data_IF_824265000566
#
_entry.id   IF_824265000566
#
_cell.length_a   1.000
_cell.length_b   1.000
_cell.length_c   1.000
_cell.angle_alpha   90.00
_cell.angle_beta   90.00
_cell.angle_gamma   90.00
#
_symmetry.space_group_name_H-M   'P 1'
#
loop_
_entity.id
_entity.type
_entity.pdbx_description
1 polymer ?
#
# COMPACT_ATOMS: atom_id res chain seq x y z
N UNK A 1 -5.96 57.97 37.37
CA UNK A 1 -6.04 56.72 37.17
C UNK A 1 -4.32 56.37 36.37
N UNK A 2 -3.77 55.51 37.16
CA UNK A 2 -2.51 55.56 36.97
C UNK A 2 -1.73 55.13 36.37
N UNK A 3 -1.23 55.32 34.86
CA UNK A 3 -0.51 54.31 33.49
C UNK A 3 0.15 53.12 33.59
N UNK A 4 1.02 52.88 35.28
CA UNK A 4 1.43 51.67 35.64
C UNK A 4 0.48 50.72 35.66
N UNK A 5 -0.72 51.07 35.95
CA UNK A 5 -1.84 49.94 35.99
C UNK A 5 -2.32 49.36 34.48
N UNK A 6 -2.35 50.13 33.38
CA UNK A 6 -3.12 50.21 32.24
C UNK A 6 -2.08 49.13 31.54
N UNK A 7 -0.86 49.63 31.48
CA UNK A 7 0.49 48.53 31.38
C UNK A 7 0.74 47.04 32.24
N UNK A 8 -0.11 47.06 33.25
CA UNK A 8 -0.12 45.65 33.78
C UNK A 8 -1.02 44.78 33.18
N UNK A 9 -2.83 45.60 32.37
CA UNK A 9 -3.50 44.87 32.07
C UNK A 9 -3.17 44.47 30.71
N UNK A 10 -2.44 45.03 30.02
CA UNK A 10 -2.61 44.82 28.46
C UNK A 10 -1.48 43.50 28.19
N UNK A 11 -0.29 43.61 29.55
CA UNK A 11 0.33 42.11 29.10
C UNK A 11 -0.22 40.97 29.85
N UNK A 12 -1.57 40.58 30.37
CA UNK A 12 -1.88 39.55 30.36
C UNK A 12 -3.33 39.17 29.38
N UNK A 13 -3.09 39.66 28.03
CA UNK A 13 -4.16 39.20 26.80
C UNK A 13 -3.26 38.65 25.81
N UNK A 14 -2.14 38.35 25.79
CA UNK A 14 -1.23 37.73 24.95
C UNK A 14 -0.92 36.32 25.33
N UNK A 15 -1.60 35.60 26.60
CA UNK A 15 -1.35 34.18 27.02
C UNK A 15 -2.21 33.48 26.50
N UNK A 16 -2.89 33.01 25.23
CA UNK A 16 -3.72 31.87 25.02
C UNK A 16 -4.15 31.87 23.87
N UNK A 17 -2.95 31.10 23.54
CA UNK A 17 -3.03 30.44 22.15
C UNK A 17 -2.33 29.13 21.60
N UNK A 18 -2.38 28.86 22.82
CA UNK A 18 -1.94 26.93 22.22
C UNK A 18 -2.78 26.21 21.92
N UNK A 19 -2.74 26.41 21.04
CA UNK A 19 -3.92 25.04 20.30
C UNK A 19 -2.74 23.40 20.41
N UNK A 20 -3.82 23.03 21.64
CA UNK A 20 -3.30 21.69 22.07
C UNK A 20 -4.21 20.94 21.18
N UNK A 21 -3.40 21.40 19.63
CA UNK A 21 -3.20 20.16 18.69
C UNK A 21 -2.62 18.30 19.35
N UNK A 22 -3.77 18.21 20.45
CA UNK A 22 -3.33 17.22 20.55
C UNK A 22 -3.99 15.60 19.28
N UNK A 23 -2.46 15.58 18.44
CA UNK A 23 -2.44 14.85 17.41
C UNK A 23 -2.48 12.95 17.97
N UNK A 24 -3.71 13.30 18.29
CA UNK A 24 -4.09 11.52 19.03
C UNK A 24 -3.78 10.34 17.91
N UNK A 25 -2.31 10.16 18.67
CA UNK A 25 -1.52 8.98 18.37
C UNK A 25 -2.47 7.96 17.99
N UNK A 26 -3.15 7.29 17.26
CA UNK A 26 -3.91 6.29 17.39
C UNK A 26 -3.22 4.72 17.47
N UNK A 27 -2.93 4.35 18.79
CA UNK A 27 -1.91 3.62 19.57
C UNK A 27 -2.53 2.41 19.13
N UNK A 28 -2.57 1.67 18.05
CA UNK A 28 -2.68 0.08 18.47
C UNK A 28 -3.31 -0.43 18.77
N UNK A 29 -4.75 -0.65 18.42
CA UNK A 29 -6.19 -1.44 19.28
C UNK A 29 -6.39 -2.11 18.24
N UNK A 30 -6.32 -3.44 18.04
CA UNK A 30 -7.03 -4.52 16.67
C UNK A 30 -8.70 -4.50 16.91
N UNK A 31 -8.62 -2.71 16.84
CA UNK A 31 -10.34 -2.76 15.76
C UNK A 31 -10.33 -3.01 14.72
N UNK A 32 -11.16 -4.20 14.14
CA UNK A 32 -11.69 -4.43 12.86
C UNK A 32 -11.52 -3.37 12.13
N UNK A 33 -10.29 -3.43 11.71
CA UNK A 33 -11.00 -1.75 10.51
C UNK A 33 -11.78 -2.28 9.44
N UNK A 34 -13.44 -1.93 9.71
CA UNK A 34 -14.45 -2.13 8.64
C UNK A 34 -14.15 -1.26 7.38
N UNK A 35 -14.01 -1.62 6.42
CA UNK A 35 -14.05 -1.22 4.98
C UNK A 35 -15.78 -0.20 4.78
N UNK A 36 -15.96 1.05 4.90
CA UNK A 36 -16.85 1.45 3.97
C UNK A 36 -16.88 1.66 2.70
N UNK A 37 -18.20 2.00 1.49
CA UNK A 37 -18.45 2.26 0.68
C UNK A 37 -17.61 3.19 -0.09
N UNK A 38 -17.04 4.21 1.16
CA UNK A 38 -16.57 5.54 0.70
C UNK A 38 -15.09 5.62 0.53
N UNK A 39 -14.39 4.14 1.21
CA UNK A 39 -13.27 4.50 1.44
C UNK A 39 -11.97 3.57 0.16
N UNK A 40 -11.36 4.48 0.35
CA UNK A 40 -10.37 4.52 -1.13
C UNK A 40 -9.94 3.27 -0.88
N UNK A 41 -9.48 2.36 -2.11
CA UNK A 41 -8.71 1.45 -1.80
C UNK A 41 -7.41 1.53 -2.81
N UNK A 42 -6.11 1.06 -2.41
CA UNK A 42 -4.99 1.68 -3.57
C UNK A 42 -5.15 1.31 -4.54
N UNK A 43 -4.03 2.68 -4.95
CA UNK A 43 -4.72 2.70 -6.44
C UNK A 43 -3.34 3.54 -7.04
N UNK A 44 -2.84 3.41 -9.03
CA UNK A 44 -2.02 4.14 -9.29
C UNK A 44 -3.07 5.17 -10.56
N UNK A 45 -2.23 6.19 -10.54
CA UNK A 45 -2.79 7.20 -11.39
C UNK A 45 -3.75 7.15 -13.01
N UNK A 46 -3.04 5.46 -13.49
CA UNK A 46 -3.54 5.20 -14.62
C UNK A 46 -4.86 4.69 -13.95
N UNK A 47 -5.55 3.96 -13.26
CA UNK A 47 -6.66 3.59 -12.69
C UNK A 47 -7.83 4.33 -11.95
N UNK A 48 -7.29 5.96 -11.57
CA UNK A 48 -8.00 6.78 -11.21
C UNK A 48 -9.46 7.62 -12.13
N UNK A 49 -8.91 7.27 -13.15
CA UNK A 49 -10.19 7.45 -14.28
C UNK A 49 -11.19 6.82 -14.32
N UNK A 50 -11.06 5.80 -13.50
CA UNK A 50 -12.32 4.62 -13.70
C UNK A 50 -13.51 5.50 -12.39
N UNK A 51 -14.63 5.27 -12.62
CA UNK A 51 -15.52 5.64 -11.76
C UNK A 51 -15.91 4.19 -10.64
N UNK A 52 -15.92 2.98 -11.02
CA UNK A 52 -16.55 1.97 -10.21
C UNK A 52 -15.33 1.29 -9.10
N UNK A 53 -15.04 1.62 -8.41
CA UNK A 53 -14.76 1.05 -7.28
C UNK A 53 -13.66 -0.66 -7.45
N UNK A 54 -14.70 -1.41 -8.31
CA UNK A 54 -14.39 -2.65 -8.33
C UNK A 54 -13.57 -2.57 -9.96
N UNK A 55 -13.83 -1.90 -10.59
CA UNK A 55 -12.91 -1.86 -12.22
C UNK A 55 -11.37 -0.98 -11.39
N UNK A 56 -11.53 -0.03 -10.41
CA UNK A 56 -10.35 0.47 -9.98
C UNK A 56 -9.22 -0.23 -8.93
N UNK A 57 -9.87 -1.30 -8.31
CA UNK A 57 -9.36 -2.65 -7.55
C UNK A 57 -8.96 -3.80 -8.73
N UNK A 58 -9.51 -3.85 -9.73
CA UNK A 58 -9.04 -4.79 -11.24
C UNK A 58 -7.79 -4.57 -11.59
N UNK A 59 -8.19 -3.23 -12.01
CA UNK A 59 -7.04 -2.29 -12.94
C UNK A 59 -5.37 -2.57 -11.93
N UNK A 60 -5.83 -1.97 -10.67
CA UNK A 60 -4.43 -1.77 -9.95
C UNK A 60 -3.65 -3.46 -9.95
N UNK A 61 -4.91 -4.60 -9.56
CA UNK A 61 -4.09 -5.70 -9.42
C UNK A 61 -3.96 -6.21 -11.20
N UNK A 62 -4.08 -5.82 -12.18
CA UNK A 62 -3.75 -6.28 -13.08
C UNK A 62 -2.51 -5.11 -13.54
N UNK A 63 -2.38 -3.84 -13.11
CA UNK A 63 -0.85 -2.78 -13.01
C UNK A 63 0.22 -3.74 -12.67
N UNK A 64 -0.34 -4.05 -11.25
CA UNK A 64 1.08 -5.19 -9.86
C UNK A 64 1.25 -5.99 -10.95
N UNK A 65 0.10 -7.24 -11.32
CA UNK A 65 0.72 -8.20 -11.87
C UNK A 65 1.57 -8.23 -13.04
N UNK A 66 1.04 -7.81 -14.33
CA UNK A 66 2.23 -6.69 -15.33
C UNK A 66 3.53 -6.15 -14.75
N UNK A 67 3.24 -5.57 -13.62
CA UNK A 67 4.71 -4.87 -13.67
C UNK A 67 5.49 -5.92 -12.33
N UNK A 68 5.16 -6.63 -11.63
CA UNK A 68 5.93 -8.10 -11.30
C UNK A 68 6.41 -8.80 -12.19
N UNK A 69 5.63 -9.52 -13.28
CA UNK A 69 6.20 -10.27 -14.53
C UNK A 69 7.25 -9.69 -15.11
N UNK A 70 6.86 -8.38 -15.07
CA UNK A 70 8.23 -7.85 -16.05
C UNK A 70 9.47 -7.69 -15.59
N UNK A 71 9.24 -7.66 -14.00
CA UNK A 71 10.61 -7.09 -12.71
C UNK A 71 10.91 -8.61 -12.46
N UNK A 72 10.33 -9.80 -12.60
CA UNK A 72 10.96 -10.68 -12.46
C UNK A 72 11.59 -11.52 -13.51
N UNK A 73 11.74 -10.58 -14.79
CA UNK A 73 13.00 -10.84 -16.01
C UNK A 73 12.68 -12.50 -16.36
N UNK A 74 11.72 -13.45 -16.10
CA UNK A 74 12.15 -14.59 -16.77
C UNK A 74 12.46 -15.08 -17.83
N UNK A 75 12.28 -14.45 -18.79
CA UNK A 75 13.08 -14.36 -20.56
C UNK A 75 14.48 -14.51 -20.32
N UNK A 76 14.66 -14.52 -19.05
CA UNK A 76 16.74 -14.14 -18.92
C UNK A 76 16.64 -15.61 -18.04
N UNK A 77 15.96 -16.54 -17.79
CA UNK A 77 16.55 -18.10 -17.46
C UNK A 77 15.75 -18.97 -18.14
N UNK A 78 16.97 -19.84 -18.19
CA UNK A 78 16.44 -21.18 -19.05
C UNK A 78 15.98 -22.32 -18.51
N UNK A 79 14.84 -22.37 -19.19
CA UNK A 79 13.66 -23.30 -18.44
C UNK A 79 13.52 -24.36 -19.36
N UNK A 80 14.18 -25.69 -18.41
CA UNK A 80 14.29 -26.95 -19.30
C UNK A 80 12.80 -27.57 -18.98
N UNK A 81 11.51 -27.31 -18.36
CA UNK A 81 10.08 -27.77 -18.24
C UNK A 81 8.92 -26.74 -18.67
N UNK A 82 8.32 -26.45 -19.62
CA UNK A 82 7.06 -25.89 -19.60
C UNK A 82 6.58 -25.58 -17.84
N UNK A 83 6.42 -24.21 -17.82
CA UNK A 83 5.53 -23.44 -16.74
C UNK A 83 4.69 -23.32 -16.41
N UNK A 84 3.18 -23.68 -16.19
CA UNK A 84 2.03 -23.79 -16.17
C UNK A 84 1.65 -23.13 -15.04
N UNK A 85 1.49 -22.07 -14.21
CA UNK A 85 1.15 -22.70 -12.45
C UNK A 85 0.94 -20.82 -12.25
N UNK A 86 0.30 -21.09 -10.87
CA UNK A 86 -0.30 -20.13 -10.27
C UNK A 86 0.44 -19.94 -8.89
N UNK A 87 1.22 -18.42 -8.68
CA UNK A 87 1.94 -18.24 -7.01
C UNK A 87 1.15 -17.50 -6.86
N UNK A 88 0.54 -17.39 -5.24
CA UNK A 88 -0.48 -16.73 -4.70
C UNK A 88 0.55 -15.98 -3.46
N UNK A 89 0.40 -14.74 -3.68
CA UNK A 89 0.88 -13.48 -2.54
C UNK A 89 0.15 -12.62 -2.55
N UNK A 90 0.05 -12.06 -0.49
CA UNK A 90 -0.41 -11.28 -0.23
C UNK A 90 0.41 -9.96 -0.29
N UNK A 91 -0.20 -8.73 -0.82
CA UNK A 91 0.74 -7.83 -0.81
C UNK A 91 0.49 -7.07 0.40
N UNK A 92 1.28 -6.11 0.80
CA UNK A 92 1.05 -5.11 1.99
C UNK A 92 1.31 -3.65 1.39
N UNK A 93 0.21 -2.26 1.16
CA UNK A 93 0.93 -1.35 0.91
C UNK A 93 0.38 -0.66 1.86
N UNK A 94 1.43 0.29 2.41
CA UNK A 94 1.32 0.75 3.34
C UNK A 94 1.09 2.00 3.22
N UNK A 95 1.09 2.48 4.50
CA UNK A 95 -0.34 4.54 4.24
C UNK A 95 1.06 5.33 3.55
N UNK A 96 1.90 4.88 3.08
CA UNK A 96 2.98 5.85 2.22
C UNK A 96 3.12 5.34 0.98
N UNK A 97 2.50 3.98 0.58
CA UNK A 97 2.00 3.58 -0.66
C UNK A 97 3.38 2.96 -1.17
N UNK A 98 4.62 2.33 -0.17
CA UNK A 98 5.36 1.54 -0.19
C UNK A 98 4.66 -0.02 -0.54
N UNK A 99 5.09 -1.30 -1.51
CA UNK A 99 4.66 -2.29 -1.21
C UNK A 99 5.15 -3.42 -0.84
N UNK A 100 5.57 -4.22 -0.10
CA UNK A 100 5.87 -5.56 0.38
C UNK A 100 5.19 -6.90 0.29
N UNK A 101 6.04 -7.44 0.29
CA UNK A 101 5.12 -8.86 0.58
C UNK A 101 5.01 -9.13 1.75
N UNK A 102 3.64 -9.66 2.28
CA UNK A 102 2.86 -9.70 3.48
C UNK A 102 3.07 -11.60 3.79
N UNK A 103 2.63 -12.10 2.52
CA UNK A 103 2.26 -13.99 2.59
C UNK A 103 2.35 -14.51 1.31
N UNK A 104 3.22 -15.21 0.93
CA UNK A 104 3.34 -15.74 -0.13
C UNK A 104 2.91 -17.45 0.19
N UNK A 105 2.62 -17.95 -1.22
CA UNK A 105 2.29 -19.20 -1.52
C UNK A 105 3.16 -19.68 -3.02
N UNK A 106 4.45 -20.13 -2.80
CA UNK A 106 4.66 -20.60 -4.18
C UNK A 106 4.45 -22.20 -4.13
N UNK A 107 4.36 -22.64 -5.18
CA UNK A 107 3.96 -24.15 -6.07
C UNK A 107 5.32 -24.80 -5.33
N UNK A 108 5.49 -26.18 -5.26
CA UNK A 108 6.96 -26.85 -5.11
C UNK A 108 7.75 -26.92 -6.57
N UNK A 109 6.97 -27.47 -7.81
CA UNK A 109 7.33 -26.95 -9.11
C UNK A 109 7.82 -25.96 -9.98
N UNK A 110 7.82 -24.97 -9.05
CA UNK A 110 8.21 -23.84 -9.58
C UNK A 110 9.60 -23.72 -9.05
N UNK A 111 9.78 -23.53 -7.58
CA UNK A 111 10.78 -23.93 -6.86
C UNK A 111 11.79 -24.75 -7.38
N UNK A 112 11.18 -26.44 -7.94
CA UNK A 112 11.70 -27.51 -8.25
C UNK A 112 12.98 -26.79 -10.00
N UNK A 113 11.98 -25.84 -10.56
CA UNK A 113 12.07 -25.46 -11.55
C UNK A 113 13.11 -24.42 -11.44
N UNK A 114 13.16 -23.57 -11.00
CA UNK A 114 13.51 -21.91 -10.64
C UNK A 114 13.73 -22.03 -9.07
N UNK A 115 14.76 -22.65 -8.29
CA UNK A 115 15.41 -22.61 -7.44
C UNK A 115 15.46 -21.42 -6.58
N UNK A 116 15.68 -20.16 -7.23
CA UNK A 116 15.65 -18.90 -6.76
C UNK A 116 14.28 -17.77 -6.85
N UNK A 117 13.48 -18.63 -7.36
CA UNK A 117 11.94 -17.97 -7.39
C UNK A 117 12.05 -16.95 -6.56
N UNK A 118 11.86 -17.61 -5.32
CA UNK A 118 11.34 -16.49 -4.15
C UNK A 118 12.28 -15.60 -3.59
N UNK A 119 13.82 -15.59 -4.00
CA UNK A 119 14.46 -14.11 -3.98
C UNK A 119 14.70 -13.24 -5.52
N UNK A 120 13.88 -14.28 -6.81
CA UNK A 120 13.52 -12.79 -8.12
C UNK A 120 12.12 -12.23 -7.28
N UNK A 121 10.88 -12.71 -6.82
CA UNK A 121 9.85 -12.37 -6.43
C UNK A 121 10.25 -11.31 -5.23
N UNK A 122 11.18 -11.53 -4.53
CA UNK A 122 11.02 -10.62 -3.79
C UNK A 122 12.15 -9.15 -4.07
N UNK A 123 12.80 -9.47 -4.86
CA UNK A 123 13.61 -8.36 -5.86
C UNK A 123 12.51 -7.44 -6.94
N UNK A 124 11.58 -8.52 -7.60
CA UNK A 124 10.65 -8.05 -8.27
C UNK A 124 9.63 -6.86 -8.01
N UNK A 125 8.86 -7.46 -6.58
CA UNK A 125 8.10 -6.50 -6.09
C UNK A 125 8.52 -5.27 -5.20
N UNK A 126 9.83 -5.85 -4.75
CA UNK A 126 10.61 -4.36 -3.67
C UNK A 126 11.21 -3.82 -4.84
N UNK A 127 11.10 -3.76 -6.59
CA UNK A 127 11.23 -2.79 -7.64
C UNK A 127 9.91 -1.73 -7.96
N UNK A 128 8.50 -2.41 -7.36
CA UNK A 128 7.71 -1.71 -7.41
C UNK A 128 7.78 -0.02 -7.23
N UNK A 129 6.90 0.57 -8.50
CA UNK A 129 6.77 1.80 -7.77
C UNK A 129 6.07 2.16 -6.82
N UNK A 130 6.28 3.52 -5.77
CA UNK A 130 5.20 3.55 -5.11
C UNK A 130 3.98 4.28 -5.39
N UNK A 131 2.94 3.34 -4.55
CA UNK A 131 1.56 3.77 -5.49
C UNK A 131 0.46 4.68 -4.46
N UNK A 132 -0.43 4.95 -4.72
CA UNK A 132 -1.54 5.81 -3.83
C UNK A 132 -1.92 4.81 -3.10
N UNK A 133 -2.09 4.72 -1.53
CA UNK A 133 -2.32 4.36 -1.01
C UNK A 133 -3.61 4.04 -0.45
N UNK A 134 -4.40 3.28 0.13
CA UNK A 134 -5.94 3.21 0.60
C UNK A 134 -5.81 4.51 1.54
N UNK A 135 -6.99 4.86 1.44
CA UNK A 135 -7.50 6.49 2.45
C UNK A 135 -8.94 5.56 3.00
N UNK A 136 -9.29 6.18 4.31
CA UNK A 136 -10.05 6.29 5.16
C UNK A 136 -10.85 7.94 5.01
N UNK A 137 -11.69 7.72 3.80
CA UNK A 137 -12.35 9.08 3.79
C UNK A 137 -12.51 9.64 4.57
N UNK A 138 -13.62 8.90 5.30
CA UNK A 138 -14.36 9.11 7.01
C UNK A 138 -13.63 10.16 8.02
N UNK A 139 -12.09 9.39 7.93
CA UNK A 139 -11.22 9.95 8.78
C UNK A 139 -10.47 10.61 7.92
N UNK A 140 -9.95 10.93 6.86
CA UNK A 140 -9.14 11.67 6.27
C UNK A 140 -7.82 11.27 6.36
N UNK A 141 -7.58 10.18 6.64
CA UNK A 141 -6.07 9.27 6.80
C UNK A 141 -5.81 8.27 5.58
N UNK A 142 -5.04 8.16 5.30
CA UNK A 142 -4.01 7.23 4.82
C UNK A 142 -4.04 5.82 6.02
N UNK A 143 -4.16 4.74 5.40
CA UNK A 143 -4.06 3.10 5.92
C UNK A 143 -3.04 2.10 5.66
N UNK A 144 -2.71 1.62 5.86
CA UNK A 144 -2.06 0.33 5.40
C UNK A 144 -2.98 -0.60 4.62
N UNK A 145 -3.13 -1.24 4.06
CA UNK A 145 -4.12 -2.36 2.99
C UNK A 145 -3.16 -3.67 2.91
N UNK A 146 -3.95 -4.35 3.17
CA UNK A 146 -4.07 -6.09 2.39
C UNK A 146 -4.60 -6.82 1.44
N UNK A 147 -3.86 -7.21 0.32
CA UNK A 147 -4.56 -7.72 -0.51
C UNK A 147 -4.41 -8.85 -1.65
N UNK A 148 -4.42 -9.69 -1.64
CA UNK A 148 -4.19 -11.32 -2.56
C UNK A 148 -4.32 -10.85 -4.05
N UNK A 149 -2.52 -11.46 -4.62
CA UNK A 149 -2.49 -11.13 -5.79
C UNK A 149 -2.01 -12.00 -6.93
N UNK A 150 -2.97 -13.27 -8.04
CA UNK A 150 -1.87 -14.39 -8.28
C UNK A 150 -1.75 -13.95 -9.29
N UNK A 151 -0.28 -14.58 -9.51
CA UNK A 151 0.87 -14.41 -10.70
C UNK A 151 0.95 -15.74 -11.40
N UNK A 152 0.27 -15.57 -12.54
CA UNK A 152 0.07 -16.42 -13.21
C UNK A 152 1.35 -16.23 -14.26
N UNK A 153 2.18 -17.79 -14.11
CA UNK A 153 3.64 -18.19 -14.77
C UNK A 153 2.84 -18.79 -16.15
N UNK A 154 3.53 -18.15 -17.05
CA UNK A 154 3.06 -19.32 -18.28
C UNK A 154 4.48 -19.18 -19.35
N UNK A 155 5.06 -20.68 -19.16
CA UNK A 155 5.94 -20.83 -20.27
C UNK A 155 5.65 -21.52 -21.93
N UNK A 156 5.98 -20.81 -22.49
CA UNK A 156 5.77 -21.96 -24.27
C UNK A 156 7.24 -22.30 -24.40
#
# INVERSE_FOLDING_TARGET
MNITKIILITLIVVSSCESNLNKKLVTNNNEKITWSSYDEYPSVKACNELIESNLIKECFKNFLSKEILKNLKLSNIIIEQPINDTVNITLLVNNKGAISISNKIIPKNIIDIIPEFDKLLHEAVGSLPVVLPANKTSLGVTVNSKFQLPIILKSN
#
